data_IF_088104133794
#
_entry.id   IF_088104133794
#
_cell.length_a   1.000
_cell.length_b   1.000
_cell.length_c   1.000
_cell.angle_alpha   90.00
_cell.angle_beta   90.00
_cell.angle_gamma   90.00
#
_symmetry.space_group_name_H-M   'P 1'
#
loop_
_entity.id
_entity.type
_entity.pdbx_description
1 polymer ?
#
# COMPACT_ATOMS: atom_id res chain seq x y z
N UNK A 1 -30.80 6.07 -11.97
CA UNK A 1 -30.52 4.40 -11.17
C UNK A 1 -29.13 4.79 -10.37
N UNK A 2 -28.66 5.29 -9.43
CA UNK A 2 -27.61 5.28 -9.59
C UNK A 2 -27.53 4.61 -7.77
N UNK A 3 -26.64 3.65 -7.97
CA UNK A 3 -26.97 3.63 -6.55
C UNK A 3 -25.97 4.08 -4.92
N UNK A 4 -26.35 4.64 -4.68
CA UNK A 4 -25.90 5.24 -3.08
C UNK A 4 -25.51 4.19 -2.47
N UNK A 5 -24.18 3.78 -1.88
CA UNK A 5 -23.91 3.14 -1.19
C UNK A 5 -24.00 3.77 0.40
N UNK A 6 -24.86 3.10 0.94
CA UNK A 6 -25.12 3.45 2.33
C UNK A 6 -24.66 2.59 3.01
N UNK A 7 -23.82 2.68 3.85
CA UNK A 7 -23.60 1.75 5.56
C UNK A 7 -22.08 1.42 5.35
N UNK A 8 -21.25 1.84 6.41
CA UNK A 8 -19.97 1.14 6.95
C UNK A 8 -19.81 -0.13 7.26
N UNK A 9 -18.33 0.43 7.10
CA UNK A 9 -17.15 -0.39 8.08
C UNK A 9 -15.89 0.76 8.11
N UNK A 10 -15.66 1.13 9.07
CA UNK A 10 -14.69 1.73 9.59
C UNK A 10 -13.02 0.76 8.58
N UNK A 11 -12.75 1.33 7.19
CA UNK A 11 -11.88 0.07 6.35
C UNK A 11 -10.61 0.21 7.32
N UNK A 12 -9.98 -0.67 7.52
CA UNK A 12 -8.80 -0.65 8.42
C UNK A 12 -7.50 -0.18 7.61
N UNK A 13 -7.58 -0.21 6.33
CA UNK A 13 -6.73 0.30 5.44
C UNK A 13 -7.31 1.47 4.67
N UNK A 14 -6.61 2.51 3.74
CA UNK A 14 -7.31 3.28 2.90
C UNK A 14 -5.90 4.04 2.22
N UNK A 15 -6.20 3.75 0.95
CA UNK A 15 -5.23 4.50 0.11
C UNK A 15 -5.46 5.57 -0.11
N UNK A 16 -4.39 6.97 -0.50
CA UNK A 16 -4.42 8.51 0.00
C UNK A 16 -5.31 8.65 -1.62
N UNK A 17 -4.59 8.14 -2.55
CA UNK A 17 -5.11 8.05 -3.88
C UNK A 17 -4.91 6.52 -4.83
N UNK A 18 -6.05 6.43 -5.44
CA UNK A 18 -6.17 5.02 -5.99
C UNK A 18 -5.24 4.92 -7.11
N UNK A 19 -4.88 6.33 -8.11
CA UNK A 19 -3.99 6.37 -9.21
C UNK A 19 -3.03 7.29 -8.91
N UNK A 20 -1.44 7.54 -8.90
CA UNK A 20 -0.80 8.27 -9.14
C UNK A 20 0.43 8.57 -10.50
N UNK A 21 0.22 9.43 -11.24
CA UNK A 21 0.86 9.88 -12.14
C UNK A 21 1.98 10.31 -12.32
N UNK A 22 3.54 9.80 -12.94
CA UNK A 22 4.67 10.47 -13.06
C UNK A 22 5.63 10.04 -13.96
N UNK A 23 6.66 11.21 -14.22
CA UNK A 23 7.09 10.95 -15.65
C UNK A 23 9.10 10.40 -15.14
N UNK A 24 9.63 9.97 -16.17
CA UNK A 24 10.60 9.08 -15.62
C UNK A 24 11.77 10.32 -15.10
N UNK A 25 12.45 9.42 -13.59
CA UNK A 25 12.80 10.03 -13.37
C UNK A 25 12.40 10.61 -11.86
N UNK A 26 11.63 10.80 -12.31
CA UNK A 26 10.77 11.18 -10.60
C UNK A 26 10.53 10.68 -9.29
N UNK A 27 10.26 11.24 -8.46
CA UNK A 27 10.07 10.23 -7.09
C UNK A 27 8.80 10.13 -6.97
N UNK A 28 8.32 8.58 -6.92
CA UNK A 28 7.26 8.49 -6.66
C UNK A 28 6.91 7.85 -5.10
N UNK A 29 5.63 8.57 -4.48
CA UNK A 29 4.99 8.42 -3.01
C UNK A 29 3.78 8.06 -2.94
N UNK A 30 3.59 6.62 -2.50
CA UNK A 30 2.75 5.84 -2.07
C UNK A 30 2.24 6.16 -1.01
N UNK A 31 1.34 6.32 -0.76
CA UNK A 31 0.48 6.15 0.77
C UNK A 31 -0.81 5.69 1.42
N UNK A 32 -0.58 4.98 2.45
CA UNK A 32 -1.92 4.44 2.44
C UNK A 32 -2.28 4.58 4.53
N UNK A 33 -3.43 4.68 4.84
CA UNK A 33 -3.56 4.91 6.18
C UNK A 33 -4.11 3.82 6.81
N UNK A 34 -4.41 3.74 8.20
CA UNK A 34 -4.67 2.61 9.34
C UNK A 34 -5.40 2.82 9.83
N UNK A 35 -6.17 1.76 10.39
CA UNK A 35 -6.76 1.92 12.00
C UNK A 35 -6.43 0.77 12.52
N UNK A 36 -6.66 0.78 13.91
CA UNK A 36 -6.34 -0.24 15.13
C UNK A 36 -4.88 0.13 15.30
N UNK A 37 -4.59 -1.43 15.53
CA UNK A 37 -3.27 -2.13 16.19
C UNK A 37 -2.79 -2.52 15.13
N UNK A 38 -1.58 -2.44 15.17
CA UNK A 38 -0.85 -3.06 14.15
C UNK A 38 0.46 -4.14 14.23
N UNK A 39 0.93 -5.63 13.47
CA UNK A 39 2.37 -5.74 14.38
C UNK A 39 2.80 -5.47 13.24
N UNK A 40 2.94 -5.68 12.12
CA UNK A 40 3.53 -5.20 10.97
C UNK A 40 2.79 -4.55 9.55
N UNK A 41 3.55 -3.53 8.89
CA UNK A 41 3.32 -3.21 7.38
C UNK A 41 3.97 -3.49 5.86
N UNK A 42 3.24 -3.77 4.78
CA UNK A 42 3.60 -4.32 3.70
C UNK A 42 3.36 -3.63 2.75
N UNK A 43 4.13 -3.12 1.53
CA UNK A 43 4.42 -2.91 0.52
C UNK A 43 4.58 -4.49 -0.42
N UNK A 44 3.38 -4.51 -1.49
CA UNK A 44 3.41 -5.25 -2.37
C UNK A 44 3.22 -4.48 -3.69
N UNK A 45 4.04 -5.18 -5.11
CA UNK A 45 3.77 -4.87 -6.71
C UNK A 45 3.01 -5.93 -6.90
N UNK A 46 2.17 -5.63 -8.24
CA UNK A 46 2.04 -7.20 -8.82
C UNK A 46 1.88 -6.29 -10.37
N UNK A 47 2.31 -6.58 -11.37
CA UNK A 47 3.37 -6.50 -12.89
C UNK A 47 1.75 -7.24 -13.46
N UNK A 48 1.50 -6.60 -14.75
CA UNK A 48 0.30 -7.09 -15.59
C UNK A 48 0.52 -8.61 -15.85
N UNK A 49 -0.56 -9.71 -15.40
CA UNK A 49 -0.38 -10.99 -15.71
C UNK A 49 0.54 -11.45 -14.40
N UNK A 50 1.10 -10.99 -13.43
CA UNK A 50 1.59 -12.00 -12.48
C UNK A 50 0.75 -11.63 -10.93
N UNK A 51 1.30 -12.65 -10.27
CA UNK A 51 0.65 -12.85 -8.74
C UNK A 51 1.10 -11.38 -8.16
N UNK A 52 0.61 -10.87 -6.69
CA UNK A 52 1.21 -9.53 -5.86
C UNK A 52 2.71 -11.05 -5.42
N UNK A 53 3.56 -9.57 -5.39
CA UNK A 53 5.04 -10.27 -4.47
C UNK A 53 5.24 -9.08 -3.86
N UNK A 54 5.90 -9.71 -2.56
CA UNK A 54 6.47 -8.39 -1.74
C UNK A 54 7.55 -7.55 -2.22
N UNK A 55 7.05 -6.37 -1.76
CA UNK A 55 8.24 -5.81 -2.19
C UNK A 55 9.12 -4.78 -0.98
N UNK A 56 8.60 -4.62 0.26
CA UNK A 56 9.18 -3.42 1.35
C UNK A 56 8.09 -4.47 2.12
N UNK A 57 8.54 -4.87 3.67
CA UNK A 57 7.92 -4.65 4.96
C UNK A 57 8.31 -3.48 5.60
N UNK A 58 8.10 -3.36 6.51
CA UNK A 58 8.12 -1.82 7.67
C UNK A 58 9.53 -2.23 8.12
N UNK A 59 10.48 -3.06 8.05
CA UNK A 59 11.29 -3.62 8.70
C UNK A 59 12.76 -4.05 7.74
N UNK A 60 12.55 -4.09 6.39
CA UNK A 60 12.92 -4.32 5.60
C UNK A 60 14.52 -3.43 5.48
N UNK A 61 15.12 -3.74 4.74
CA UNK A 61 16.46 -2.91 4.86
C UNK A 61 15.98 -1.66 3.35
N UNK A 62 16.28 -0.31 3.32
CA UNK A 62 15.93 0.10 3.02
C UNK A 62 17.80 0.43 1.38
N UNK A 63 17.03 1.06 0.59
CA UNK A 63 17.95 1.19 -0.74
C UNK A 63 17.91 2.62 -1.09
N UNK A 64 18.70 3.33 -1.77
CA UNK A 64 18.81 4.25 -2.81
C UNK A 64 17.22 4.61 -3.29
N UNK A 65 17.10 3.80 -3.74
CA UNK A 65 15.82 4.00 -4.85
C UNK A 65 13.95 3.39 -4.09
N UNK A 66 14.29 2.66 -2.83
CA UNK A 66 13.12 2.10 -2.17
C UNK A 66 13.48 2.68 -0.60
N UNK A 67 12.27 3.53 -0.42
CA UNK A 67 12.39 3.90 1.21
C UNK A 67 10.48 3.08 1.90
N UNK A 68 10.55 2.98 2.92
CA UNK A 68 9.73 2.74 4.07
C UNK A 68 9.45 3.57 4.59
N UNK A 69 8.36 4.63 4.23
CA UNK A 69 8.41 5.68 5.96
C UNK A 69 7.28 5.42 6.62
N UNK A 70 7.38 5.00 7.87
CA UNK A 70 5.93 4.98 8.68
C UNK A 70 5.78 6.11 9.94
N UNK A 71 5.04 6.56 9.45
CA UNK A 71 4.38 7.83 10.58
C UNK A 71 3.08 7.13 12.00
N UNK A 72 3.52 6.94 12.55
CA UNK A 72 2.66 5.92 13.52
C UNK A 72 1.87 6.41 14.20
N UNK A 73 2.28 8.32 14.05
CA UNK A 73 1.09 9.05 15.04
C UNK A 73 -0.07 9.83 13.71
N UNK A 74 0.40 9.42 12.87
CA UNK A 74 -1.02 9.76 11.55
C UNK A 74 -1.43 8.14 11.35
N UNK A 75 -1.10 7.38 11.84
CA UNK A 75 -1.23 5.88 11.61
C UNK A 75 -1.12 5.65 9.92
N UNK A 76 -0.01 6.44 9.21
CA UNK A 76 -0.15 6.65 7.71
C UNK A 76 2.03 6.20 7.53
N UNK A 77 1.26 5.27 6.70
CA UNK A 77 2.81 4.66 6.05
C UNK A 77 3.07 5.01 4.44
N UNK A 78 4.19 4.91 4.00
CA UNK A 78 4.73 5.47 2.88
C UNK A 78 5.73 4.46 2.19
N UNK A 79 5.45 4.73 0.90
CA UNK A 79 6.35 3.88 -0.14
C UNK A 79 7.67 5.09 -1.31
N UNK A 80 8.14 5.38 -1.29
CA UNK A 80 8.83 6.24 -1.98
C UNK A 80 9.76 5.59 -2.80
N UNK A 81 9.27 5.88 -4.33
CA UNK A 81 10.34 4.87 -5.42
C UNK A 81 11.26 6.21 -5.55
N UNK A 82 11.93 6.67 -5.88
CA UNK A 82 13.27 7.21 -6.29
C UNK A 82 13.22 6.99 -7.70
N UNK A 83 13.59 8.03 -8.59
CA UNK A 83 13.55 7.79 -10.38
C UNK A 83 12.91 6.46 -10.69
N UNK A 84 11.65 6.99 -11.05
CA UNK A 84 10.32 6.14 -11.37
C UNK A 84 10.80 6.17 -12.84
N UNK A 85 11.04 4.90 -13.22
CA UNK A 85 10.56 4.24 -14.79
C UNK A 85 9.62 3.49 -15.32
N UNK A 86 9.41 3.80 -16.74
CA UNK A 86 7.94 2.85 -17.19
C UNK A 86 7.56 1.49 -16.62
N UNK A 87 8.94 0.34 -16.28
CA UNK A 87 8.57 -0.22 -15.74
C UNK A 87 7.75 -0.30 -13.92
N UNK A 88 8.31 0.55 -13.43
CA UNK A 88 7.33 0.85 -12.05
C UNK A 88 6.01 0.78 -12.22
N UNK A 89 5.42 1.19 -13.66
CA UNK A 89 3.68 1.52 -13.91
C UNK A 89 3.40 0.09 -13.59
N UNK A 90 2.49 -0.17 -12.48
CA UNK A 90 2.19 -1.25 -11.90
C UNK A 90 0.64 -1.12 -11.08
N UNK A 91 0.17 -2.21 -10.05
CA UNK A 91 -0.67 -2.25 -9.27
C UNK A 91 0.25 -2.39 -8.32
N UNK A 92 0.19 -1.35 -7.06
CA UNK A 92 0.91 -1.59 -5.56
C UNK A 92 0.02 -2.04 -4.71
N UNK A 93 0.13 -2.84 -3.65
CA UNK A 93 -0.99 -2.88 -2.45
C UNK A 93 -0.45 -2.48 -1.32
N UNK A 94 -0.87 -1.70 -0.16
CA UNK A 94 -0.54 -2.04 0.98
C UNK A 94 -1.10 -2.71 1.94
N UNK A 95 -0.73 -3.00 2.54
CA UNK A 95 -1.30 -3.98 3.71
C UNK A 95 -0.75 -4.28 5.21
N UNK A 96 -1.52 -5.05 5.88
CA UNK A 96 -1.39 -4.77 7.39
C UNK A 96 -1.32 -5.98 7.94
N UNK A 97 -1.07 -6.24 9.26
CA UNK A 97 -0.92 -7.55 9.99
C UNK A 97 -1.38 -6.76 11.11
N UNK A 98 -2.79 -7.22 11.36
CA UNK A 98 -3.55 -7.01 13.09
C UNK A 98 -3.19 -7.52 14.28
N UNK A 99 -2.66 -6.56 15.38
CA UNK A 99 -2.46 -7.51 16.88
C UNK A 99 -3.42 -7.71 17.37
N UNK A 100 -4.34 -7.68 16.73
CA UNK A 100 -5.85 -8.08 17.99
C UNK A 100 -6.56 -9.41 16.79
N UNK A 101 -6.84 -9.87 17.86
CA UNK A 101 -7.68 -11.57 17.73
C UNK A 101 -9.25 -11.26 17.29
N UNK A 102 -9.66 -10.03 17.11
CA UNK A 102 -10.84 -10.39 16.65
C UNK A 102 -11.09 -10.80 14.85
N UNK A 103 -10.18 -9.71 14.26
CA UNK A 103 -9.71 -9.68 13.16
C UNK A 103 -8.54 -11.07 12.58
N UNK A 104 -7.87 -12.01 13.38
CA UNK A 104 -7.08 -12.67 13.23
C UNK A 104 -7.83 -14.55 12.91
N UNK A 105 -9.34 -14.14 12.95
CA UNK A 105 -10.24 -15.44 12.72
C UNK A 105 -10.21 -16.03 11.43
N UNK A 106 -9.87 -15.01 10.13
CA UNK A 106 -10.43 -15.67 8.68
C UNK A 106 -8.63 -15.80 8.28
N UNK A 107 -8.28 -17.23 8.42
CA UNK A 107 -7.24 -17.54 7.56
C UNK A 107 -5.86 -16.54 7.35
N UNK A 108 -4.83 -16.58 8.46
CA UNK A 108 -3.95 -14.88 7.90
C UNK A 108 -3.71 -14.83 7.41
N UNK A 109 -4.60 -14.13 6.20
CA UNK A 109 -4.80 -13.04 4.97
C UNK A 109 -4.38 -11.49 5.19
N UNK A 110 -2.94 -10.97 5.13
CA UNK A 110 -2.91 -10.06 5.79
C UNK A 110 -4.43 -8.81 4.58
N UNK A 111 -4.65 -8.17 5.44
CA UNK A 111 -5.65 -6.92 4.50
C UNK A 111 -5.27 -6.15 3.43
N UNK A 112 -5.21 -5.88 2.28
CA UNK A 112 -4.96 -5.32 1.42
C UNK A 112 -5.98 -4.53 0.95
N UNK A 113 -5.12 -2.97 0.03
CA UNK A 113 -5.62 -2.40 -0.44
C UNK A 113 -4.83 -2.04 -1.85
N UNK A 114 -5.47 -2.00 -3.27
CA UNK A 114 -4.21 -1.45 -4.19
C UNK A 114 -4.60 0.06 -4.68
N UNK A 115 -3.63 0.39 -5.43
CA UNK A 115 -3.00 1.68 -5.60
C UNK A 115 -2.48 1.31 -7.30
N UNK A 116 -2.51 2.68 -8.47
CA UNK A 116 -1.73 2.29 -9.55
C UNK A 116 -0.77 3.41 -9.73
N UNK A 117 0.60 3.22 -10.13
CA UNK A 117 1.49 3.83 -10.77
C UNK A 117 1.19 3.86 -11.83
N UNK A 118 1.02 5.11 -12.95
CA UNK A 118 1.36 5.19 -14.20
C UNK A 118 2.71 6.17 -14.40
N UNK A 119 3.50 5.69 -15.37
CA UNK A 119 4.73 6.62 -15.75
C UNK A 119 4.97 6.83 -17.02
N UNK A 120 4.89 7.93 -17.22
CA UNK A 120 5.03 8.12 -18.64
C UNK A 120 6.54 8.78 -19.11
#
# INVERSE_FOLDING_TARGET
MSLLFSGSSEDLLTPSKDVVMSLEGDTVTLSCKYSGSVLNLYWYHQKSGSRPQLLMAEHSAQTERLKFIHEREKKEFYLEISSAAVTDSAVYYCALQPSDRKHQNSVQKPLDTAMSISTM
#
